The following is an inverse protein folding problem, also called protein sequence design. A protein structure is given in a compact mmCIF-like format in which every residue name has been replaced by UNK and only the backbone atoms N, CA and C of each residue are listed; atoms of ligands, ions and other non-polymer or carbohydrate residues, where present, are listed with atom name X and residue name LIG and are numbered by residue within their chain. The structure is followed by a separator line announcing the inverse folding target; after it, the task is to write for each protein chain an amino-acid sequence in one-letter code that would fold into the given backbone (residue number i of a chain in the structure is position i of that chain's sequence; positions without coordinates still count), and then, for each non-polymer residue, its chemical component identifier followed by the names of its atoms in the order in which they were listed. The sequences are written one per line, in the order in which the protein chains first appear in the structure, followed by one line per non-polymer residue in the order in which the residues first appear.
data_IF_922510471011
#
_entry.id   IF_922510471011
#
_cell.length_a   1.000
_cell.length_b   1.000
_cell.length_c   1.000
_cell.angle_alpha   90.00
_cell.angle_beta   90.00
_cell.angle_gamma   90.00
#
_symmetry.space_group_name_H-M   'P 1'
#
loop_
_entity.id
_entity.type
_entity.pdbx_description
1 polymer ?
#
# COMPACT_ATOMS: atom_id res chain seq x y z
N UNK A 1 20.81 -25.19 0.54
CA UNK A 1 19.79 -24.31 0.23
C UNK A 1 18.63 -24.78 1.26
N UNK A 2 18.23 -23.70 2.33
CA UNK A 2 17.43 -23.92 3.50
C UNK A 2 15.94 -23.74 2.31
N UNK A 3 15.99 -22.42 1.81
CA UNK A 3 15.08 -21.29 1.62
C UNK A 3 14.90 -21.41 -0.05
N UNK A 4 14.35 -21.59 -0.71
CA UNK A 4 13.86 -20.71 -1.95
C UNK A 4 12.91 -19.95 -2.33
N UNK A 5 12.80 -18.64 -2.81
CA UNK A 5 11.30 -18.19 -2.71
C UNK A 5 11.60 -17.33 -4.30
N UNK A 6 10.83 -17.25 -4.86
CA UNK A 6 10.28 -17.35 -5.83
C UNK A 6 9.55 -15.86 -6.52
N UNK A 7 10.17 -15.20 -6.95
CA UNK A 7 9.89 -13.67 -7.49
C UNK A 7 10.42 -13.04 -6.46
N UNK A 8 11.04 -11.83 -6.90
CA UNK A 8 11.70 -10.96 -6.01
C UNK A 8 10.97 -9.41 -5.68
N UNK A 9 9.46 -9.45 -6.01
CA UNK A 9 8.92 -8.39 -5.59
C UNK A 9 8.97 -7.93 -4.24
N UNK A 10 8.21 -6.78 -3.63
CA UNK A 10 8.63 -6.68 -2.49
C UNK A 10 8.57 -7.64 -1.32
N UNK A 11 7.36 -8.42 -1.19
CA UNK A 11 6.85 -9.52 -0.17
C UNK A 11 7.60 -10.59 -0.64
N UNK A 12 8.85 -10.84 -1.59
CA UNK A 12 8.88 -12.25 -1.87
C UNK A 12 10.05 -11.57 -0.57
N UNK A 13 10.99 -10.22 -1.11
CA UNK A 13 12.14 -9.80 -0.69
C UNK A 13 12.04 -10.05 0.71
N UNK A 14 10.79 -9.37 0.82
CA UNK A 14 10.71 -9.40 2.69
C UNK A 14 10.98 -10.56 3.45
N UNK A 15 9.91 -11.58 2.70
CA UNK A 15 10.16 -12.67 3.16
C UNK A 15 11.57 -13.69 3.46
N UNK A 16 12.62 -13.11 2.63
CA UNK A 16 13.82 -14.12 2.18
C UNK A 16 14.70 -13.12 2.98
N UNK A 17 14.32 -11.91 3.64
CA UNK A 17 15.10 -11.28 4.61
C UNK A 17 14.75 -11.43 5.71
N UNK A 18 13.51 -12.14 6.26
CA UNK A 18 13.25 -12.61 7.39
C UNK A 18 13.98 -14.28 7.67
N UNK A 19 14.04 -14.91 6.53
CA UNK A 19 14.45 -16.47 6.64
C UNK A 19 16.05 -16.15 6.37
N UNK A 20 16.81 -14.97 5.70
CA UNK A 20 18.15 -14.97 5.96
C UNK A 20 18.47 -14.64 7.36
N UNK A 21 17.65 -13.45 8.07
CA UNK A 21 17.83 -13.10 9.33
C UNK A 21 17.88 -14.19 10.88
N UNK A 22 17.57 -14.86 9.98
CA UNK A 22 17.13 -16.34 11.38
C UNK A 22 18.34 -17.16 11.07
N UNK A 23 18.79 -16.96 10.10
CA UNK A 23 20.47 -17.66 9.97
C UNK A 23 20.03 -18.67 8.98
N UNK A 24 19.15 -19.07 8.20
CA UNK A 24 18.91 -19.66 6.80
C UNK A 24 19.76 -19.38 5.72
N UNK A 25 19.80 -20.65 4.61
CA UNK A 25 20.48 -20.21 3.57
C UNK A 25 19.73 -19.91 2.73
N UNK A 26 19.59 -18.74 1.52
CA UNK A 26 18.23 -18.34 0.96
C UNK A 26 18.70 -18.41 -0.08
N UNK A 27 17.63 -18.62 -1.30
CA UNK A 27 17.88 -18.27 -2.78
C UNK A 27 16.91 -17.55 -3.10
N UNK A 28 16.65 -15.98 -3.85
CA UNK A 28 15.40 -15.43 -4.57
C UNK A 28 15.64 -15.82 -6.13
N UNK A 29 15.22 -16.73 -6.70
CA UNK A 29 14.75 -16.36 -8.44
C UNK A 29 13.51 -15.72 -9.04
N UNK A 30 14.19 -14.86 -9.92
CA UNK A 30 13.34 -14.09 -10.77
C UNK A 30 13.04 -14.21 -11.90
N UNK A 31 12.48 -14.41 -12.40
CA UNK A 31 12.24 -14.43 -14.03
C UNK A 31 12.35 -13.03 -14.63
N UNK A 32 12.47 -11.78 -14.19
CA UNK A 32 12.70 -10.94 -14.83
C UNK A 32 14.52 -10.91 -14.77
N UNK A 33 15.32 -9.95 -15.97
CA UNK A 33 16.73 -8.97 -15.88
C UNK A 33 16.85 -8.43 -15.04
N UNK A 34 15.49 -7.74 -13.96
CA UNK A 34 15.87 -6.94 -13.18
C UNK A 34 14.54 -7.42 -11.93
N UNK A 35 15.11 -7.26 -10.34
CA UNK A 35 14.73 -7.52 -9.30
C UNK A 35 13.49 -6.34 -9.28
N UNK A 36 12.52 -6.23 -8.37
CA UNK A 36 11.73 -5.76 -7.43
C UNK A 36 10.10 -6.23 -8.09
N UNK A 37 9.93 -6.94 -8.81
CA UNK A 37 8.44 -6.97 -9.28
C UNK A 37 7.53 -5.58 -10.15
N UNK A 38 6.50 -5.19 -8.92
CA UNK A 38 5.79 -4.02 -9.29
C UNK A 38 6.20 -2.66 -9.12
N UNK A 39 7.59 -2.84 -7.66
CA UNK A 39 7.83 -1.61 -7.23
C UNK A 39 9.31 -1.54 -8.29
N UNK A 40 9.58 -2.35 -9.30
CA UNK A 40 10.48 -1.44 -10.42
C UNK A 40 10.76 -0.02 -11.05
N UNK A 41 11.70 0.45 -11.30
CA UNK A 41 11.17 1.95 -11.88
C UNK A 41 12.65 1.61 -12.74
N UNK A 42 12.22 1.45 -14.12
CA UNK A 42 12.36 1.55 -15.49
C UNK A 42 13.31 3.11 -15.94
N UNK A 43 13.85 2.98 -16.78
CA UNK A 43 14.38 4.22 -17.53
C UNK A 43 13.23 4.69 -19.12
N UNK A 44 12.90 5.79 -19.09
CA UNK A 44 11.78 5.79 -20.47
C UNK A 44 12.77 5.55 -21.72
N UNK A 45 12.18 4.78 -22.90
CA UNK A 45 12.92 4.30 -24.14
C UNK A 45 13.21 5.40 -24.53
N UNK A 46 12.31 7.04 -24.79
CA UNK A 46 12.89 7.51 -25.60
C UNK A 46 13.44 8.80 -24.83
N UNK A 47 12.91 9.50 -23.55
CA UNK A 47 13.71 9.99 -22.83
C UNK A 47 14.51 10.15 -21.72
N UNK A 48 16.16 10.15 -22.12
CA UNK A 48 17.22 9.96 -21.03
C UNK A 48 17.32 10.17 -19.74
N UNK A 49 16.53 10.88 -19.70
CA UNK A 49 16.16 12.10 -18.03
C UNK A 49 15.15 11.20 -17.47
N UNK A 50 13.99 10.46 -18.47
CA UNK A 50 12.88 9.97 -17.49
C UNK A 50 12.85 8.91 -17.20
N UNK A 51 12.51 8.27 -15.91
CA UNK A 51 12.36 6.94 -15.32
C UNK A 51 10.45 7.06 -14.87
N UNK A 52 10.28 5.45 -15.35
CA UNK A 52 8.88 5.26 -14.84
C UNK A 52 8.59 4.15 -13.81
N UNK A 53 7.76 4.53 -12.65
CA UNK A 53 7.67 3.35 -11.80
C UNK A 53 6.91 2.58 -12.67
N UNK A 54 6.99 1.27 -12.87
CA UNK A 54 6.14 0.03 -13.94
C UNK A 54 4.48 0.11 -13.01
N UNK A 55 4.51 -0.05 -11.79
CA UNK A 55 2.75 -0.78 -11.28
C UNK A 55 2.75 0.52 -9.99
N UNK A 56 3.74 0.25 -9.24
CA UNK A 56 2.93 1.03 -7.85
C UNK A 56 4.10 2.31 -7.68
N UNK A 57 3.76 3.22 -7.34
CA UNK A 57 4.58 4.67 -7.36
C UNK A 57 4.44 5.24 -6.02
N UNK A 58 3.45 5.21 -5.18
CA UNK A 58 3.00 5.43 -3.67
C UNK A 58 3.14 4.06 -2.76
N UNK A 59 3.54 4.74 -1.81
CA UNK A 59 3.85 3.42 -0.77
C UNK A 59 3.36 3.42 0.84
N UNK A 60 2.57 3.59 1.36
CA UNK A 60 1.43 3.54 2.23
C UNK A 60 2.04 2.40 3.47
N UNK A 61 1.89 1.34 2.68
CA UNK A 61 2.61 0.34 3.76
C UNK A 61 4.19 -0.14 3.67
N UNK A 62 4.45 0.87 2.90
CA UNK A 62 6.23 0.80 3.07
C UNK A 62 6.25 1.71 4.85
N UNK A 63 5.82 2.31 4.92
CA UNK A 63 5.15 3.27 6.37
C UNK A 63 4.42 1.75 7.52
N UNK A 64 3.32 1.99 7.23
CA UNK A 64 2.18 1.39 8.08
C UNK A 64 2.27 -0.15 8.47
N UNK A 65 3.14 -1.28 7.35
CA UNK A 65 3.02 -2.64 7.68
C UNK A 65 4.49 -2.74 9.15
N UNK A 66 3.86 -3.77 9.60
CA UNK A 66 4.81 -3.59 10.60
C UNK A 66 5.69 -4.67 10.18
N UNK A 67 6.43 -5.47 9.14
CA UNK A 67 7.65 -5.68 8.69
C UNK A 67 8.40 -4.05 8.26
N UNK A 68 7.98 -3.46 8.09
CA UNK A 68 8.74 -2.23 6.83
C UNK A 68 8.82 -1.18 8.17
N UNK A 69 8.01 -1.56 9.49
CA UNK A 69 7.98 -0.52 10.48
C UNK A 69 9.23 -1.22 11.22
N UNK A 70 9.67 -2.45 11.29
CA UNK A 70 11.13 -2.84 11.98
C UNK A 70 12.21 -2.91 10.86
N UNK A 71 11.79 -3.11 9.69
CA UNK A 71 13.22 -2.85 8.47
C UNK A 71 13.39 -1.59 9.14
N UNK A 72 12.72 -0.29 9.06
CA UNK A 72 13.63 0.58 9.01
C UNK A 72 13.81 1.21 7.85
N UNK A 73 13.28 1.35 6.15
CA UNK A 73 13.88 1.91 5.18
C UNK A 73 14.59 3.07 5.25
N UNK A 74 14.42 4.39 6.25
CA UNK A 74 14.98 5.21 6.10
C UNK A 74 16.54 5.14 6.45
N UNK A 75 16.84 4.17 7.75
CA UNK A 75 17.86 3.83 8.30
C UNK A 75 18.51 2.90 7.79
N UNK A 76 18.42 3.02 5.93
CA UNK A 76 19.15 1.90 4.90
C UNK A 76 19.04 3.04 3.84
N UNK A 77 18.51 4.11 3.69
CA UNK A 77 18.90 5.04 2.75
C UNK A 77 17.48 5.56 1.97
N UNK A 78 17.01 5.12 2.14
CA UNK A 78 15.44 5.19 1.19
C UNK A 78 14.41 6.63 2.07
N UNK A 79 14.86 6.95 0.84
CA UNK A 79 14.21 8.52 1.43
C UNK A 79 12.90 8.40 0.93
N UNK A 80 12.06 9.18 1.29
CA UNK A 80 10.79 9.17 1.29
C UNK A 80 10.37 10.67 1.34
N UNK A 81 9.63 10.84 0.20
CA UNK A 81 8.70 11.96 0.03
C UNK A 81 7.15 11.76 0.60
N UNK A 82 6.72 12.64 1.54
CA UNK A 82 5.39 11.98 1.57
C UNK A 82 3.77 13.84 1.14
N UNK A 83 4.06 13.87 0.18
CA UNK A 83 3.09 15.18 -0.21
C UNK A 83 1.75 14.90 0.54
N UNK A 84 0.95 16.05 0.67
CA UNK A 84 -0.07 17.14 1.19
C UNK A 84 -1.01 16.07 0.79
N UNK A 85 -0.73 16.08 -0.89
CA UNK A 85 -2.34 15.40 -1.26
C UNK A 85 -1.86 14.21 -1.21
N UNK A 86 -2.68 12.81 -1.07
CA UNK A 86 -2.54 11.56 -1.23
C UNK A 86 -3.43 11.43 -2.54
N UNK A 87 -4.42 11.57 -3.06
CA UNK A 87 -5.04 11.80 -4.08
C UNK A 87 -6.03 12.32 -4.58
N UNK A 88 -6.77 12.61 -5.76
CA UNK A 88 -7.58 13.19 -6.32
C UNK A 88 -8.38 12.30 -7.26
N UNK A 89 -9.82 12.97 -7.52
CA UNK A 89 -10.51 12.31 -8.42
C UNK A 89 -11.04 13.68 -9.34
N UNK A 90 -10.76 13.89 -10.40
CA UNK A 90 -11.75 14.81 -11.32
C UNK A 90 -12.71 14.46 -11.38
N UNK A 91 -13.94 15.62 -11.65
CA UNK A 91 -15.09 15.42 -12.09
C UNK A 91 -15.78 16.51 -12.48
N UNK A 92 -16.79 16.14 -13.47
CA UNK A 92 -17.05 16.95 -14.33
C UNK A 92 -17.66 18.07 -13.83
N UNK A 93 -17.48 19.16 -14.55
CA UNK A 93 -18.17 20.40 -14.54
C UNK A 93 -17.51 21.30 -12.88
N UNK A 94 -16.75 20.39 -12.61
CA UNK A 94 -16.70 21.28 -11.05
C UNK A 94 -14.88 20.72 -10.48
N UNK A 95 -14.09 21.32 -9.68
CA UNK A 95 -13.41 20.64 -9.02
C UNK A 95 -13.10 19.79 -8.48
N UNK A 96 -12.04 18.73 -8.60
CA UNK A 96 -11.60 17.82 -8.38
C UNK A 96 -12.07 17.85 -6.48
N UNK A 97 -12.27 16.57 -6.87
CA UNK A 97 -12.36 15.97 -4.91
C UNK A 97 -11.00 15.64 -4.69
N UNK A 98 -10.39 16.50 -3.70
CA UNK A 98 -9.11 16.03 -3.33
C UNK A 98 -9.04 15.49 -1.60
N UNK A 99 -8.17 14.12 -1.62
CA UNK A 99 -7.82 13.54 -0.42
C UNK A 99 -6.55 13.96 0.29
N UNK A 100 -6.71 15.02 1.14
CA UNK A 100 -5.80 15.51 1.67
C UNK A 100 -4.70 14.34 3.03
N UNK A 101 -3.78 13.96 3.46
CA UNK A 101 -3.13 14.07 4.45
C UNK A 101 -4.07 14.32 5.81
N UNK A 102 -4.29 15.23 5.53
CA UNK A 102 -4.97 16.05 6.95
C UNK A 102 -6.50 15.68 6.48
N UNK A 103 -7.29 14.91 7.54
CA UNK A 103 -8.59 14.73 7.24
C UNK A 103 -9.53 15.60 7.61
N UNK A 104 -8.95 16.61 8.92
CA UNK A 104 -9.77 17.35 8.44
C UNK A 104 -9.99 18.64 7.32
N UNK A 105 -8.80 18.86 6.66
CA UNK A 105 -8.80 19.50 5.52
C UNK A 105 -9.80 18.81 4.50
N UNK A 106 -9.58 17.62 4.60
CA UNK A 106 -10.15 16.80 3.57
C UNK A 106 -11.85 17.27 3.95
N UNK A 107 -11.75 17.05 5.28
CA UNK A 107 -13.66 17.26 5.42
C UNK A 107 -14.18 18.53 4.75
N UNK A 108 -13.10 20.08 5.17
CA UNK A 108 -13.69 20.87 5.16
C UNK A 108 -14.23 21.10 3.13
N UNK A 109 -13.18 20.48 2.54
CA UNK A 109 -13.23 20.56 1.06
C UNK A 109 -14.19 20.07 0.47
N UNK A 110 -14.42 19.08 0.98
CA UNK A 110 -15.44 17.95 0.52
C UNK A 110 -17.12 18.67 0.77
N UNK A 111 -18.00 18.59 -0.03
CA UNK A 111 -19.17 18.79 -0.32
C UNK A 111 -19.62 18.45 0.97
N UNK A 112 -19.49 16.88 1.61
CA UNK A 112 -19.91 16.62 2.71
C UNK A 112 -18.89 15.47 3.61
N UNK A 113 -18.25 16.32 4.18
CA UNK A 113 -17.45 16.41 5.12
C UNK A 113 -17.95 15.65 6.09
N UNK A 114 -18.76 15.66 6.64
CA UNK A 114 -19.31 14.76 7.64
C UNK A 114 -19.24 13.25 7.84
N UNK A 115 -19.55 13.26 6.66
CA UNK A 115 -19.80 12.12 6.21
C UNK A 115 -18.50 10.95 6.20
N UNK A 116 -17.60 11.72 5.67
CA UNK A 116 -16.36 11.47 5.27
C UNK A 116 -15.41 10.91 6.72
N UNK A 117 -15.26 12.13 7.52
CA UNK A 117 -15.48 11.96 8.79
C UNK A 117 -15.68 10.87 9.67
N UNK A 118 -17.12 10.45 9.64
CA UNK A 118 -17.63 9.42 10.04
C UNK A 118 -17.16 7.90 9.73
N UNK A 119 -16.99 7.96 8.66
CA UNK A 119 -16.19 6.60 8.06
C UNK A 119 -14.87 6.33 8.38
N UNK A 120 -13.83 7.31 8.25
CA UNK A 120 -12.58 7.48 7.83
C UNK A 120 -11.59 7.80 9.23
N UNK A 121 -12.26 9.00 10.17
CA UNK A 121 -11.96 9.53 11.56
C UNK A 121 -11.71 7.94 12.44
N UNK A 122 -12.68 7.48 12.53
CA UNK A 122 -12.16 6.34 13.64
C UNK A 122 -11.44 5.09 13.05
N UNK A 123 -10.88 5.02 12.12
CA UNK A 123 -9.66 3.91 11.25
C UNK A 123 -8.89 4.69 11.13
N UNK A 124 -8.55 6.09 10.78
CA UNK A 124 -7.21 6.54 11.01
C UNK A 124 -6.26 6.83 12.13
N UNK A 125 -7.12 7.13 12.98
CA UNK A 125 -6.80 6.97 14.69
C UNK A 125 -6.02 5.75 15.20
N UNK A 126 -6.91 4.34 14.40
CA UNK A 126 -6.19 3.32 14.49
C UNK A 126 -5.77 2.69 13.78
N UNK A 127 -4.88 3.45 12.86
CA UNK A 127 -4.47 2.59 11.53
C UNK A 127 -3.75 1.31 11.61
N UNK A 128 -3.05 1.32 13.15
CA UNK A 128 -2.15 -0.24 12.80
C UNK A 128 -3.19 -1.38 13.46
N UNK A 129 -4.43 -0.97 14.28
CA UNK A 129 -5.16 -1.82 14.12
C UNK A 129 -5.81 -2.42 12.74
N UNK A 130 -6.19 -1.26 11.94
CA UNK A 130 -6.91 -1.47 10.52
C UNK A 130 -5.72 -2.37 9.63
N UNK A 131 -4.63 -2.07 9.44
CA UNK A 131 -3.48 -2.95 8.85
C UNK A 131 -3.48 -4.18 9.49
N UNK A 132 -3.34 -4.49 11.02
CA UNK A 132 -2.93 -5.74 11.30
C UNK A 132 -4.52 -6.29 11.26
N UNK A 133 -5.39 -6.29 11.17
CA UNK A 133 -7.36 -7.03 10.47
C UNK A 133 -7.37 -7.18 9.34
N UNK A 134 -6.81 -6.17 8.24
CA UNK A 134 -6.84 -6.21 6.79
C UNK A 134 -5.75 -6.95 6.59
N UNK A 135 -4.89 -6.87 6.89
CA UNK A 135 -3.26 -7.85 6.41
C UNK A 135 -3.02 -8.92 7.19
N UNK A 136 -3.20 -9.33 8.34
CA UNK A 136 -2.86 -10.34 9.36
C UNK A 136 -3.49 -11.09 8.73
N UNK A 137 -3.26 -12.40 9.58
CA UNK A 137 -3.46 -13.80 9.77
C UNK A 137 -4.85 -14.53 10.03
N UNK A 138 -5.58 -14.68 8.89
CA UNK A 138 -6.96 -14.72 8.80
C UNK A 138 -7.61 -15.76 9.57
N UNK A 139 -6.66 -16.90 10.11
CA UNK A 139 -6.61 -17.77 10.70
C UNK A 139 -6.89 -18.05 12.09
N UNK A 140 -6.36 -16.74 12.26
CA UNK A 140 -6.14 -16.49 13.95
C UNK A 140 -7.28 -15.62 14.50
N UNK A 141 -7.45 -15.59 15.62
CA UNK A 141 -8.75 -14.14 16.32
C UNK A 141 -7.85 -13.41 15.78
N UNK A 142 -8.72 -12.26 15.28
CA UNK A 142 -8.10 -10.61 14.89
C UNK A 142 -7.56 -10.02 16.44
N UNK A 143 -6.02 -9.67 16.20
CA UNK A 143 -5.27 -9.33 16.70
C UNK A 143 -6.10 -7.98 17.55
N UNK A 144 -7.22 -6.97 16.93
CA UNK A 144 -7.82 -6.11 17.75
C UNK A 144 -9.50 -6.52 17.76
N UNK A 145 -10.02 -6.90 18.10
CA UNK A 145 -11.55 -6.82 18.81
C UNK A 145 -12.04 -5.34 18.03
N UNK A 146 -11.59 -4.30 18.44
CA UNK A 146 -12.00 -2.77 18.36
C UNK A 146 -11.79 -2.62 17.19
N UNK A 147 -10.89 -3.04 16.46
CA UNK A 147 -10.30 -3.16 15.09
C UNK A 147 -11.17 -3.62 14.14
N UNK A 148 -11.70 -4.50 14.47
CA UNK A 148 -12.64 -5.69 13.78
C UNK A 148 -14.01 -4.68 13.88
N UNK A 149 -14.50 -4.30 15.01
CA UNK A 149 -16.13 -3.91 15.17
C UNK A 149 -15.95 -2.70 14.61
N UNK A 150 -15.14 -2.17 13.96
CA UNK A 150 -15.26 -0.64 13.22
C UNK A 150 -15.18 -0.92 11.90
N UNK A 151 -14.03 -1.71 11.52
CA UNK A 151 -13.97 -2.57 10.52
C UNK A 151 -14.96 -3.51 9.42
N UNK A 152 -15.46 -3.87 10.24
CA UNK A 152 -16.79 -5.50 9.49
C UNK A 152 -17.70 -3.73 9.39
N UNK A 153 -18.23 -3.11 10.10
CA UNK A 153 -19.44 -2.80 8.99
C UNK A 153 -19.46 -1.89 8.38
N UNK A 154 -18.53 -1.13 8.23
CA UNK A 154 -17.74 -0.11 6.90
C UNK A 154 -17.83 -1.02 5.90
N UNK A 155 -17.19 -2.61 5.99
CA UNK A 155 -16.81 -2.89 4.86
C UNK A 155 -18.23 -3.58 4.21
N UNK A 156 -19.00 -3.96 4.96
CA UNK A 156 -21.19 -4.35 4.84
C UNK A 156 -21.11 -3.77 4.29
N UNK A 157 -21.22 -1.99 5.21
CA UNK A 157 -21.79 -1.04 4.25
C UNK A 157 -20.92 -0.53 2.70
N UNK A 158 -20.46 -0.33 2.30
CA UNK A 158 -19.58 -0.36 1.33
C UNK A 158 -19.41 -1.24 0.38
N UNK A 159 -19.36 -2.48 0.70
CA UNK A 159 -19.25 -3.50 -0.55
C UNK A 159 -20.34 -4.35 -0.82
N UNK A 160 -21.40 -3.86 -0.03
CA UNK A 160 -23.11 -4.42 -0.59
C UNK A 160 -23.66 -3.21 -1.50
N UNK A 161 -24.67 -3.57 -1.83
CA UNK A 161 -25.70 -2.72 -2.60
C UNK A 161 -26.35 -1.43 -2.46
N UNK A 162 -26.16 -1.47 -0.73
CA UNK A 162 -25.91 -0.19 -0.07
C UNK A 162 -25.24 1.31 -0.54
N UNK A 163 -24.10 0.28 -1.55
CA UNK A 163 -23.15 1.08 -1.93
C UNK A 163 -22.95 2.69 -0.88
N UNK A 164 -22.81 2.93 -0.31
CA UNK A 164 -22.37 3.95 0.57
C UNK A 164 -23.28 4.49 1.47
N UNK A 165 -23.01 4.77 2.59
CA UNK A 165 -23.70 5.41 3.40
C UNK A 165 -22.75 6.57 3.56
N UNK A 166 -21.68 6.99 2.72
CA UNK A 166 -21.50 7.73 2.02
C UNK A 166 -22.11 8.79 1.47
N UNK A 167 -22.70 10.38 1.82
CA UNK A 167 -23.78 10.84 1.56
C UNK A 167 -22.15 12.34 0.53
N UNK A 168 -23.06 12.44 -0.46
CA UNK A 168 -21.91 13.44 -0.96
C UNK A 168 -21.30 13.43 -2.47
N UNK A 169 -21.16 13.72 -3.23
CA UNK A 169 -20.56 13.08 -4.81
C UNK A 169 -18.79 13.53 -4.73
N UNK A 170 -18.46 14.27 -3.88
CA UNK A 170 -17.01 14.36 -3.85
C UNK A 170 -16.36 13.01 -3.31
N UNK A 171 -17.02 12.33 -1.79
CA UNK A 171 -16.64 11.82 -1.20
C UNK A 171 -16.75 10.34 -1.49
N UNK A 172 -17.65 10.11 -2.41
CA UNK A 172 -18.06 8.59 -3.09
C UNK A 172 -17.00 8.81 -4.24
N UNK A 173 -16.90 10.07 -5.14
CA UNK A 173 -15.86 9.91 -5.77
C UNK A 173 -14.21 9.38 -5.36
N UNK A 174 -14.08 10.06 -4.40
CA UNK A 174 -12.79 9.59 -3.61
C UNK A 174 -12.34 8.45 -3.43
N UNK A 175 -13.68 7.94 -2.70
CA UNK A 175 -13.93 6.61 -1.97
C UNK A 175 -13.74 5.73 -3.02
N UNK A 176 -14.92 5.88 -3.60
CA UNK A 176 -14.80 5.31 -5.45
C UNK A 176 -13.32 4.56 -6.05
N UNK A 177 -12.86 5.91 -6.21
CA UNK A 177 -11.28 5.82 -6.61
C UNK A 177 -10.59 5.26 -6.19
N UNK A 178 -10.55 5.08 -4.79
CA UNK A 178 -9.49 4.07 -3.61
C UNK A 178 -9.94 3.15 -4.48
N UNK A 179 -10.98 2.80 -3.99
CA UNK A 179 -11.47 1.57 -3.95
C UNK A 179 -11.32 0.31 -5.11
N UNK A 180 -11.06 0.79 -6.81
CA UNK A 180 -11.03 1.22 -7.91
C UNK A 180 -9.55 -0.01 -7.83
N UNK A 181 -8.51 0.51 -7.13
CA UNK A 181 -7.35 0.00 -7.11
C UNK A 181 -7.54 -1.65 -6.81
N UNK A 182 -8.73 -2.30 -6.44
CA UNK A 182 -8.71 -3.67 -6.36
C UNK A 182 -8.84 -4.01 -8.11
N UNK A 183 -9.23 -3.73 -8.99
CA UNK A 183 -9.63 -4.14 -10.13
C UNK A 183 -10.13 -5.04 -10.40
N UNK A 184 -11.42 -4.85 -9.90
CA UNK A 184 -12.47 -6.31 -9.74
C UNK A 184 -13.97 -5.09 -9.48
N UNK A 185 -14.74 -6.24 -9.70
CA UNK A 185 -16.38 -5.26 -9.90
C UNK A 185 -16.76 -4.80 -8.34
N UNK A 186 -17.03 -3.34 -9.07
CA UNK A 186 -17.83 -2.91 -7.56
C UNK A 186 -19.30 -2.89 -7.35
N UNK A 187 -20.16 -2.69 -6.30
CA UNK A 187 -19.36 -2.76 -4.74
C UNK A 187 -18.84 -3.90 -4.76
N UNK A 188 -17.89 -4.39 -4.02
CA UNK A 188 -17.70 -5.74 -3.12
C UNK A 188 -16.89 -5.64 -1.76
N UNK A 189 -17.05 -6.83 -1.50
CA UNK A 189 -16.56 -6.72 0.06
C UNK A 189 -14.87 -6.13 0.12
N UNK A 190 -14.55 -6.93 -1.30
CA UNK A 190 -12.45 -6.80 -1.50
C UNK A 190 -12.70 -5.35 -1.58
N UNK A 191 -13.09 -4.39 -2.39
CA UNK A 191 -13.08 -3.67 -3.22
C UNK A 191 -13.20 -2.69 -2.36
N UNK A 192 -14.33 -2.36 -1.02
CA UNK A 192 -14.58 -1.85 0.16
C UNK A 192 -13.55 -2.07 1.69
N UNK A 193 -12.93 -3.56 1.42
CA UNK A 193 -11.73 -3.46 2.36
C UNK A 193 -10.77 -2.79 1.98
N UNK A 194 -10.29 -2.82 0.82
CA UNK A 194 -9.46 -1.97 -0.10
C UNK A 194 -9.34 -0.51 0.10
N UNK A 195 -10.36 0.00 -0.35
CA UNK A 195 -10.40 1.20 -0.08
C UNK A 195 -10.70 2.03 1.24
N UNK A 196 -11.63 1.09 2.20
CA UNK A 196 -11.15 1.42 3.86
C UNK A 196 -9.61 1.57 4.13
N UNK A 197 -9.22 0.42 3.66
CA UNK A 197 -7.20 0.55 4.11
C UNK A 197 -6.79 1.54 3.33
N UNK A 198 -6.35 2.21 2.18
CA UNK A 198 -5.94 2.78 1.24
C UNK A 198 -6.33 4.34 1.69
N UNK A 199 -7.68 4.29 2.13
CA UNK A 199 -8.19 5.99 2.72
C UNK A 199 -7.74 5.80 3.84
N UNK A 200 -7.47 4.90 5.10
CA UNK A 200 -7.19 5.20 6.00
C UNK A 200 -5.64 5.80 6.17
N UNK A 201 -4.89 4.83 5.19
CA UNK A 201 -3.61 4.98 4.94
C UNK A 201 -3.55 6.78 4.75
N UNK A 202 -4.14 6.87 3.86
CA UNK A 202 -3.51 8.62 3.00
C UNK A 202 -4.02 9.42 4.04
N UNK A 203 -4.63 9.40 5.31
CA UNK A 203 -4.75 10.40 6.27
C UNK A 203 -3.91 9.72 7.41
N UNK A 204 -3.42 8.70 7.58
CA UNK A 204 -3.06 8.63 8.57
C UNK A 204 -1.30 8.39 8.65
N UNK A 205 -1.06 8.14 7.31
CA UNK A 205 0.77 8.19 7.21
C UNK A 205 1.01 8.79 6.26
N UNK A 206 -0.05 9.07 5.11
CA UNK A 206 -0.04 9.79 3.80
C UNK A 206 0.43 8.17 2.57
N UNK A 207 0.48 8.68 1.60
CA UNK A 207 0.98 8.14 0.45
C UNK A 207 2.01 8.17 -0.08
N UNK A 208 3.61 7.75 1.07
CA UNK A 208 4.74 8.14 1.02
C UNK A 208 5.54 7.88 -0.85
N UNK A 209 6.43 8.72 -1.40
CA UNK A 209 6.86 8.32 -2.87
C UNK A 209 8.19 8.10 -2.40
N UNK A 210 9.16 7.10 -2.62
CA UNK A 210 10.42 7.33 -2.81
C UNK A 210 11.50 7.73 -3.47
N UNK A 211 12.41 8.50 -2.62
CA UNK A 211 13.13 9.19 -4.08
C UNK A 211 13.51 8.48 -4.85
N UNK A 212 13.92 9.29 -6.30
CA UNK A 212 14.75 8.32 -6.89
C UNK A 212 13.88 7.01 -7.51
N UNK A 213 12.48 6.33 -7.28
CA UNK A 213 11.41 6.12 -7.81
C UNK A 213 11.67 4.42 -6.51
N UNK A 214 10.22 4.00 -7.28
CA UNK A 214 10.11 2.40 -6.12
C UNK A 214 10.62 1.95 -5.96
N UNK A 215 11.83 1.78 -7.26
CA UNK A 215 12.79 0.49 -7.00
C UNK A 215 14.13 0.93 -5.43
N UNK A 216 14.06 2.03 -5.06
CA UNK A 216 14.40 2.21 -3.92
C UNK A 216 14.42 0.92 -2.45
N UNK A 217 13.17 0.99 -2.69
CA UNK A 217 12.80 -0.02 -1.57
C UNK A 217 13.19 -1.80 -1.94
N UNK A 218 12.86 -2.33 -2.82
CA UNK A 218 13.38 -3.51 -3.56
C UNK A 218 14.79 -3.74 -3.27
N UNK A 219 15.88 -3.05 -3.86
CA UNK A 219 17.19 -2.37 -3.31
C UNK A 219 17.94 -2.57 -2.16
N UNK A 220 17.11 -1.86 -1.27
CA UNK A 220 17.58 -1.85 0.57
C UNK A 220 17.06 -3.16 0.83
N UNK A 221 16.13 -4.19 0.60
CA UNK A 221 16.01 -5.03 1.07
C UNK A 221 17.12 -6.44 0.16
N UNK A 222 17.30 -6.08 -0.84
CA UNK A 222 18.12 -7.13 -1.46
C UNK A 222 19.82 -6.79 -1.17
N UNK A 223 20.07 -5.51 -0.63
CA UNK A 223 21.23 -4.92 0.00
C UNK A 223 21.06 -5.50 1.62
N UNK A 224 20.31 -6.19 2.30
CA UNK A 224 19.91 -6.70 3.57
C UNK A 224 20.45 -8.46 3.17
N UNK A 225 19.37 -8.85 2.57
CA UNK A 225 19.60 -10.40 2.12
C UNK A 225 20.92 -10.70 1.50
N UNK A 226 21.73 -9.99 1.34
CA UNK A 226 22.96 -9.64 0.61
C UNK A 226 23.91 -9.96 1.73
N UNK A 227 23.58 -8.99 3.28
CA UNK A 227 24.15 -8.71 4.05
C UNK A 227 24.10 -10.21 5.13
N UNK A 228 23.20 -10.67 4.56
CA UNK A 228 23.02 -12.46 4.94
C UNK A 228 23.38 -13.36 4.53
N UNK A 229 24.05 -13.44 3.87
CA UNK A 229 24.02 -13.85 2.71
C UNK A 229 23.37 -14.95 1.99
N UNK A 230 22.05 -14.32 1.47
CA UNK A 230 21.23 -14.62 0.54
C UNK A 230 21.44 -14.45 -0.89
N UNK A 231 21.10 -14.84 -1.70
CA UNK A 231 21.29 -15.26 -3.21
C UNK A 231 19.92 -14.60 -3.72
N UNK A 232 20.65 -14.01 -4.85
CA UNK A 232 19.54 -13.31 -6.18
C UNK A 232 20.24 -13.80 -7.32
N UNK A 233 19.00 -14.62 -8.09
CA UNK A 233 19.79 -15.10 -9.52
C UNK A 233 18.09 -14.42 -10.58
N UNK A 234 18.71 -13.77 -11.26
CA UNK A 234 17.76 -13.03 -12.37
C UNK A 234 17.64 -13.43 -13.59
N UNK A 235 16.49 -13.51 -14.72
CA UNK A 235 16.39 -14.09 -15.72
C UNK A 235 15.91 -15.89 -15.67
N UNK A 236 15.67 -16.38 -14.34
CA UNK A 236 15.30 -17.93 -14.55
C UNK A 236 14.29 -17.95 -14.20
N UNK A 237 13.27 -18.14 -15.15
CA UNK A 237 11.54 -18.70 -14.95
C UNK A 237 11.63 -20.36 -14.17
N UNK A 238 10.85 -20.33 -13.10
CA UNK A 238 10.54 -21.65 -12.82
C UNK A 238 9.20 -21.52 -13.11
N UNK A 239 8.89 -23.02 -13.76
CA UNK A 239 7.46 -23.86 -14.46
C UNK A 239 7.04 -24.68 -13.23
#
# INVERSE_FOLDING_TARGET
MDVTVVGSGPNGLAAAVICARAGLSVRVIEAQSTAGGGARTLPDPEFSDVSHDICSAVHPLAVASPFFAGFDLPARGVELTTPEVSYGNPLPDRPAAIGYRDIERTCVELDNGASWRRLLGPLASDCQGVVGLLLGDKRSIPPSIPAALRVAPRVLAQGSRAWGTLSGEDARALFTGVAAHTISCMPSLVSAGAGLMLATLGHAVGWPIPVGGSRAIPEALLADLRSHGGELVLGEELT
#
